data_IF_062994238655
#
_entry.id   IF_062994238655
#
_cell.length_a   1.000
_cell.length_b   1.000
_cell.length_c   1.000
_cell.angle_alpha   90.00
_cell.angle_beta   90.00
_cell.angle_gamma   90.00
#
_symmetry.space_group_name_H-M   'P 1'
#
loop_
_entity.id
_entity.type
_entity.pdbx_description
1 polymer ?
#
# COMPACT_ATOMS: atom_id res chain seq x y z
N UNK A 1 -13.90 7.39 34.25
CA UNK A 1 -14.92 6.42 33.29
C UNK A 1 -14.79 7.51 31.97
N UNK A 2 -13.35 6.94 30.95
CA UNK A 2 -13.30 7.61 29.68
C UNK A 2 -13.85 7.28 29.04
N UNK A 3 -14.92 8.08 28.23
CA UNK A 3 -15.85 7.74 27.11
C UNK A 3 -15.32 7.31 25.95
N UNK A 4 -16.13 6.07 26.01
CA UNK A 4 -15.49 5.36 24.03
C UNK A 4 -16.35 6.86 23.36
N UNK A 5 -14.79 7.43 22.91
CA UNK A 5 -15.31 8.13 21.44
C UNK A 5 -15.44 6.99 20.62
N UNK A 6 -16.78 6.73 20.33
CA UNK A 6 -16.98 5.62 19.04
C UNK A 6 -16.98 6.42 18.05
N UNK A 7 -15.43 6.25 17.44
CA UNK A 7 -15.48 7.01 16.10
C UNK A 7 -16.10 6.01 15.38
N UNK A 8 -17.31 6.42 14.40
CA UNK A 8 -18.33 6.13 13.52
C UNK A 8 -17.08 5.62 12.47
N UNK A 9 -16.56 4.21 12.23
CA UNK A 9 -16.07 3.79 11.29
C UNK A 9 -16.35 4.41 10.07
N UNK A 10 -16.04 5.34 8.70
CA UNK A 10 -16.42 5.94 7.88
C UNK A 10 -16.43 4.80 6.41
N UNK A 11 -17.64 4.22 5.96
CA UNK A 11 -17.53 3.08 5.63
C UNK A 11 -17.99 3.94 3.63
N UNK A 12 -17.12 3.25 2.91
CA UNK A 12 -16.91 3.49 1.57
C UNK A 12 -17.68 1.97 0.98
N UNK A 13 -18.61 2.46 -0.17
CA UNK A 13 -19.27 1.17 -0.75
C UNK A 13 -18.62 1.06 -2.27
N UNK A 14 -18.73 -0.18 -2.08
CA UNK A 14 -17.69 -1.20 -3.23
C UNK A 14 -17.62 -0.36 -4.63
N UNK A 15 -18.97 -0.10 -4.76
CA UNK A 15 -19.31 0.21 -6.13
C UNK A 15 -18.36 1.77 -6.65
N UNK A 16 -18.50 2.31 -5.68
CA UNK A 16 -17.89 3.63 -5.49
C UNK A 16 -16.43 3.25 -6.07
N UNK A 17 -15.40 1.91 -5.89
CA UNK A 17 -14.37 1.93 -6.38
C UNK A 17 -14.14 1.47 -7.75
N UNK A 18 -15.06 1.40 -8.60
CA UNK A 18 -15.17 1.44 -10.56
C UNK A 18 -16.04 2.84 -10.49
N UNK A 19 -14.79 4.00 -10.62
CA UNK A 19 -15.39 5.02 -11.48
C UNK A 19 -15.03 5.09 -12.83
N UNK A 20 -15.49 6.24 -13.35
CA UNK A 20 -15.16 6.64 -14.88
C UNK A 20 -13.90 7.74 -14.55
N UNK A 21 -14.04 8.38 -13.77
CA UNK A 21 -12.85 9.42 -13.22
C UNK A 21 -11.86 9.54 -12.41
N UNK A 22 -10.73 9.80 -12.45
CA UNK A 22 -10.52 9.65 -11.37
C UNK A 22 -10.56 10.70 -10.41
N UNK A 23 -11.25 11.46 -10.48
CA UNK A 23 -11.74 12.56 -9.16
C UNK A 23 -13.12 11.79 -8.47
N UNK A 24 -13.79 10.77 -8.76
CA UNK A 24 -14.77 10.25 -8.80
C UNK A 24 -14.39 9.12 -8.01
N UNK A 25 -12.95 8.61 -8.40
CA UNK A 25 -12.80 7.55 -7.22
C UNK A 25 -11.77 8.33 -6.11
N UNK A 26 -11.62 9.69 -6.07
CA UNK A 26 -11.30 10.37 -4.99
C UNK A 26 -11.84 10.47 -3.77
N UNK A 27 -13.09 11.29 -4.68
CA UNK A 27 -14.07 12.10 -3.41
C UNK A 27 -14.23 11.38 -2.32
N UNK A 28 -15.01 9.47 -2.10
CA UNK A 28 -15.08 9.05 -1.01
C UNK A 28 -13.79 9.32 -0.09
N UNK A 29 -12.94 9.28 -0.69
CA UNK A 29 -11.33 9.35 0.46
C UNK A 29 -10.96 11.09 0.77
N UNK A 30 -11.52 11.47 0.73
CA UNK A 30 -10.74 13.18 0.82
C UNK A 30 -10.50 13.24 2.02
N UNK A 31 -11.30 12.77 3.39
CA UNK A 31 -10.95 13.00 4.32
C UNK A 31 -11.64 11.03 5.44
N UNK A 32 -10.74 10.29 4.83
CA UNK A 32 -10.60 9.11 5.01
C UNK A 32 -9.25 8.82 5.74
N UNK A 33 -8.30 9.42 5.27
CA UNK A 33 -6.57 9.42 5.35
C UNK A 33 -6.20 9.91 6.21
N UNK A 34 -5.49 9.45 7.71
CA UNK A 34 -5.11 10.00 8.79
C UNK A 34 -3.51 11.44 8.16
N UNK A 35 -3.46 10.87 7.39
CA UNK A 35 -1.98 11.70 6.87
C UNK A 35 -1.32 11.14 5.64
N UNK A 36 -0.10 11.56 5.02
CA UNK A 36 0.46 11.89 4.07
C UNK A 36 0.66 10.32 4.18
N UNK A 37 1.30 9.61 3.26
CA UNK A 37 2.33 8.35 2.64
C UNK A 37 3.20 8.51 3.41
N UNK A 38 4.28 9.43 3.38
CA UNK A 38 5.20 9.75 4.05
C UNK A 38 5.29 9.63 5.43
N UNK A 39 4.48 10.13 6.05
CA UNK A 39 4.51 10.17 7.41
C UNK A 39 3.76 8.93 8.57
N UNK A 40 3.32 8.14 7.71
CA UNK A 40 2.89 6.42 7.46
C UNK A 40 1.02 6.84 7.19
N UNK A 41 0.66 6.15 7.20
CA UNK A 41 -1.08 6.00 6.68
C UNK A 41 -2.14 5.07 7.42
N UNK A 42 -2.77 5.44 8.25
CA UNK A 42 -3.66 4.97 8.57
C UNK A 42 -5.03 4.31 7.86
N UNK A 43 -5.49 3.62 7.40
CA UNK A 43 -6.55 3.65 6.68
C UNK A 43 -7.76 3.67 7.53
N UNK A 44 -8.79 4.20 7.56
CA UNK A 44 -9.70 4.99 8.66
C UNK A 44 -11.00 4.88 8.11
N UNK A 45 -11.44 3.56 7.15
CA UNK A 45 -12.46 3.35 6.65
C UNK A 45 -12.76 1.99 6.06
N UNK A 46 -13.59 1.78 6.58
CA UNK A 46 -14.16 0.03 6.17
C UNK A 46 -15.13 -0.10 4.79
N UNK A 47 -14.60 -1.04 3.87
CA UNK A 47 -15.71 -0.97 2.56
C UNK A 47 -16.59 -1.75 2.67
N UNK A 48 -17.88 -1.57 2.54
CA UNK A 48 -18.79 -2.01 2.68
C UNK A 48 -19.33 -3.19 1.78
N UNK A 49 -18.61 -4.24 1.76
CA UNK A 49 -19.01 -6.21 1.13
C UNK A 49 -20.05 -7.20 2.60
N UNK A 50 -20.86 -7.54 1.37
CA UNK A 50 -21.62 -8.67 2.19
C UNK A 50 -20.86 -9.61 2.43
N UNK A 51 -20.40 -9.37 4.19
CA UNK A 51 -20.21 -10.57 4.78
C UNK A 51 -18.81 -10.90 4.54
N UNK A 52 -17.98 -10.30 4.96
CA UNK A 52 -16.57 -11.22 4.83
C UNK A 52 -15.68 -10.75 6.38
N UNK A 53 -15.07 -12.05 7.17
CA UNK A 53 -14.44 -11.84 8.29
C UNK A 53 -13.76 -10.38 8.37
N UNK A 54 -14.06 -9.84 9.68
CA UNK A 54 -13.00 -9.01 9.73
C UNK A 54 -11.35 -9.10 9.99
N UNK A 55 -10.50 -8.52 8.78
CA UNK A 55 -9.40 -8.34 8.33
C UNK A 55 -8.68 -7.41 9.25
N UNK A 56 -7.49 -7.36 9.18
CA UNK A 56 -6.69 -6.15 9.71
C UNK A 56 -6.06 -5.29 8.78
N UNK A 57 -6.66 -4.09 9.08
CA UNK A 57 -6.58 -2.79 8.59
C UNK A 57 -5.08 -3.01 8.34
N UNK A 58 -4.20 -2.59 7.07
CA UNK A 58 -2.58 -2.10 7.16
C UNK A 58 -2.43 -0.91 7.83
N UNK A 59 -1.51 -0.56 8.05
CA UNK A 59 -0.55 0.89 8.29
C UNK A 59 0.43 0.39 6.55
N UNK A 60 0.24 1.93 6.09
CA UNK A 60 1.12 2.09 5.08
C UNK A 60 2.35 3.08 5.45
N UNK A 61 3.76 2.96 4.54
CA UNK A 61 4.63 3.53 4.77
C UNK A 61 5.36 3.64 3.50
N UNK A 62 6.32 4.31 3.10
CA UNK A 62 7.17 4.16 2.15
C UNK A 62 8.16 3.73 2.87
N UNK A 63 9.25 2.97 2.10
CA UNK A 63 10.04 2.28 2.45
C UNK A 63 11.24 2.99 2.33
N UNK A 64 11.90 2.35 4.14
CA UNK A 64 13.20 3.45 3.67
C UNK A 64 14.34 1.94 3.50
N UNK A 65 15.98 2.62 3.26
CA UNK A 65 16.61 1.77 2.48
C UNK A 65 17.24 0.30 3.33
N UNK A 66 16.83 0.75 4.49
CA UNK A 66 16.95 -0.29 5.70
C UNK A 66 15.89 -1.55 5.37
N UNK A 67 14.53 -1.14 4.77
CA UNK A 67 13.26 -2.22 4.22
C UNK A 67 13.89 -3.33 3.26
N UNK A 68 15.14 -2.96 2.29
CA UNK A 68 15.68 -4.13 1.49
C UNK A 68 15.51 -4.76 1.60
N UNK A 69 16.50 -5.58 2.87
CA UNK A 69 16.92 -6.97 3.05
C UNK A 69 15.55 -7.65 3.31
N UNK A 70 14.03 -7.32 4.45
CA UNK A 70 13.15 -7.54 4.13
C UNK A 70 12.14 -7.84 2.82
N UNK A 71 12.34 -6.75 2.36
CA UNK A 71 11.46 -7.00 0.74
C UNK A 71 12.07 -7.93 -0.20
N UNK A 72 13.33 -7.95 0.24
CA UNK A 72 14.20 -9.35 -0.38
C UNK A 72 13.86 -11.26 -0.38
N UNK A 73 13.69 -11.10 1.05
CA UNK A 73 13.36 -11.79 1.80
C UNK A 73 11.82 -12.13 1.66
N UNK A 74 10.61 -11.20 1.34
CA UNK A 74 9.47 -11.40 0.86
C UNK A 74 9.53 -12.05 -0.63
N UNK A 75 10.10 -11.65 -1.53
CA UNK A 75 9.99 -12.22 -3.28
C UNK A 75 10.70 -13.43 -3.24
N UNK A 76 11.74 -13.73 -2.20
CA UNK A 76 12.23 -15.11 -2.07
C UNK A 76 11.41 -16.14 -1.05
N UNK A 77 10.76 -15.65 -0.22
CA UNK A 77 9.38 -16.19 0.47
C UNK A 77 8.36 -17.00 -0.41
N UNK A 78 7.92 -16.24 -1.17
CA UNK A 78 6.66 -16.22 -2.17
C UNK A 78 7.17 -17.02 -3.29
N UNK A 79 8.25 -16.52 -3.77
CA UNK A 79 8.50 -17.56 -5.06
C UNK A 79 9.35 -18.76 -4.72
N UNK A 80 10.01 -18.98 -4.25
CA UNK A 80 10.94 -19.82 -3.11
C UNK A 80 12.14 -19.77 -3.81
N UNK A 81 12.33 -18.38 -4.30
CA UNK A 81 13.76 -18.17 -5.00
C UNK A 81 13.99 -18.30 -6.20
N UNK A 82 12.38 -18.43 -6.76
CA UNK A 82 12.22 -18.70 -8.30
C UNK A 82 12.11 -17.43 -9.13
N UNK A 83 12.21 -16.50 -8.14
CA UNK A 83 11.22 -14.79 -9.11
C UNK A 83 12.03 -14.58 -10.19
N UNK A 84 11.52 -14.04 -11.54
CA UNK A 84 12.29 -14.28 -12.87
C UNK A 84 13.41 -13.20 -13.05
N UNK A 85 13.16 -11.84 -11.88
CA UNK A 85 13.85 -10.29 -11.86
C UNK A 85 15.03 -11.01 -10.80
N UNK A 86 15.81 -11.08 -10.71
CA UNK A 86 16.92 -11.47 -9.89
C UNK A 86 17.47 -10.53 -8.78
N UNK A 87 17.17 -8.53 -9.81
CA UNK A 87 17.76 -7.75 -8.98
C UNK A 87 16.40 -7.59 -7.45
N UNK A 88 15.02 -8.60 -7.83
CA UNK A 88 14.41 -7.92 -6.48
C UNK A 88 14.79 -9.43 -5.45
N UNK A 89 16.06 -9.94 -5.65
CA UNK A 89 16.32 -10.61 -4.50
C UNK A 89 17.65 -10.40 -4.03
N UNK A 90 17.86 -9.58 -4.31
CA UNK A 90 19.69 -8.40 -4.08
C UNK A 90 19.07 -7.45 -3.39
N UNK A 91 19.89 -7.72 -2.11
CA UNK A 91 19.34 -6.72 -1.09
C UNK A 91 20.32 -5.08 -1.39
N UNK A 92 21.37 -5.03 -2.00
CA UNK A 92 21.83 -3.74 -2.84
C UNK A 92 21.27 -2.90 -4.13
N UNK A 93 20.62 -3.59 -4.83
CA UNK A 93 19.99 -3.72 -5.95
C UNK A 93 18.33 -2.91 -5.69
N UNK A 94 17.66 -3.67 -4.75
CA UNK A 94 16.72 -3.49 -4.06
C UNK A 94 16.33 -2.28 -3.37
N UNK A 95 17.42 -2.02 -2.67
CA UNK A 95 17.83 -0.56 -1.63
C UNK A 95 18.06 0.64 -2.95
N UNK A 96 18.76 0.55 -3.75
CA UNK A 96 18.69 1.11 -5.07
C UNK A 96 17.78 2.05 -6.04
N UNK A 97 16.50 1.08 -6.00
CA UNK A 97 15.31 1.30 -6.22
C UNK A 97 14.44 2.18 -5.03
N UNK A 98 15.26 1.86 -3.64
CA UNK A 98 14.45 2.62 -2.72
C UNK A 98 14.63 3.69 -2.72
N UNK A 99 15.72 4.39 -3.26
CA UNK A 99 16.27 5.84 -3.42
C UNK A 99 15.92 6.21 -4.39
N UNK A 100 15.59 5.40 -5.52
CA UNK A 100 15.31 6.12 -7.03
C UNK A 100 14.11 6.92 -6.66
N UNK A 101 13.88 8.78 -7.38
CA UNK A 101 12.84 9.27 -7.00
C UNK A 101 11.63 8.90 -7.85
N UNK A 102 11.98 7.76 -9.01
CA UNK A 102 11.07 7.01 -10.00
C UNK A 102 10.40 5.74 -9.44
N UNK A 103 10.96 5.38 -8.33
CA UNK A 103 10.43 3.98 -8.00
C UNK A 103 9.83 4.39 -6.41
N UNK A 104 8.69 4.34 -6.26
CA UNK A 104 7.77 4.47 -4.81
C UNK A 104 7.46 2.95 -4.40
N UNK A 105 8.66 2.51 -3.47
CA UNK A 105 7.81 1.21 -2.72
C UNK A 105 7.18 1.84 -0.98
N UNK A 106 6.35 0.75 -1.44
CA UNK A 106 5.20 1.63 0.17
C UNK A 106 4.89 -0.36 0.47
N UNK A 107 5.19 -0.05 2.26
CA UNK A 107 5.37 -1.08 2.83
C UNK A 107 4.42 -1.37 3.32
N UNK A 108 3.46 -2.37 3.88
CA UNK A 108 2.67 -2.66 4.49
C UNK A 108 2.43 -3.26 5.90
N UNK A 109 1.96 -2.41 7.03
CA UNK A 109 2.19 -3.07 8.07
C UNK A 109 1.03 -3.25 9.01
N UNK A 110 0.89 -4.79 10.06
CA UNK A 110 0.19 -4.77 11.10
C UNK A 110 0.60 -4.11 12.05
N UNK A 111 -0.66 -4.07 12.64
CA UNK A 111 -0.85 -2.83 14.28
C UNK A 111 0.44 -3.10 14.73
N UNK A 112 1.28 -4.07 14.76
CA UNK A 112 2.57 -3.88 16.09
C UNK A 112 3.94 -3.72 14.35
N UNK A 113 3.47 -2.83 13.75
CA UNK A 113 4.86 -2.38 12.97
C UNK A 113 5.53 -3.72 11.95
N UNK A 114 4.87 -5.14 12.10
CA UNK A 114 5.52 -5.69 11.26
C UNK A 114 5.40 -5.57 10.21
N UNK A 115 6.63 -5.51 9.39
CA UNK A 115 6.28 -5.74 7.37
C UNK A 115 5.55 -6.91 7.19
N UNK A 116 4.47 -6.81 7.09
CA UNK A 116 3.51 -7.55 6.14
C UNK A 116 3.33 -7.90 4.56
N UNK A 117 3.54 -7.16 3.86
CA UNK A 117 3.41 -6.93 2.65
C UNK A 117 4.45 -5.63 2.02
N UNK A 118 4.42 -5.96 0.71
CA UNK A 118 4.80 -4.08 -0.03
C UNK A 118 3.98 -4.22 -1.49
N UNK A 119 4.19 -2.73 -2.21
CA UNK A 119 4.12 -3.00 -3.95
C UNK A 119 5.20 -1.66 -3.96
N UNK A 120 5.27 -1.78 -5.13
CA UNK A 120 6.42 -1.29 -6.11
C UNK A 120 5.50 -0.30 -6.91
N UNK A 121 5.55 0.52 -7.13
CA UNK A 121 5.32 1.68 -8.66
C UNK A 121 6.22 1.91 -9.16
N UNK A 122 6.31 1.88 -10.53
CA UNK A 122 7.21 2.52 -11.29
C UNK A 122 6.40 3.90 -12.26
N UNK A 123 7.22 4.86 -12.07
CA UNK A 123 6.74 6.33 -12.54
C UNK A 123 7.77 6.65 -13.61
N UNK A 124 7.12 6.89 -14.57
CA UNK A 124 7.81 7.63 -15.98
C UNK A 124 6.87 9.04 -16.24
N UNK A 125 6.91 10.07 -15.41
CA UNK A 125 6.22 11.37 -15.81
C UNK A 125 6.52 12.07 -16.82
N UNK A 126 7.20 11.09 -17.39
CA UNK A 126 8.26 12.12 -19.38
C UNK A 126 7.17 11.48 -20.32
N UNK A 127 6.89 10.04 -19.99
CA UNK A 127 6.08 9.76 -20.83
C UNK A 127 4.78 9.64 -20.76
N UNK A 128 4.21 9.96 -19.49
CA UNK A 128 3.10 9.89 -18.60
C UNK A 128 2.55 8.30 -18.65
N UNK A 129 3.48 7.49 -17.81
CA UNK A 129 2.98 6.01 -17.44
C UNK A 129 3.40 5.71 -16.20
N UNK A 130 2.86 4.73 -15.91
CA UNK A 130 3.45 4.46 -14.32
C UNK A 130 2.53 3.01 -14.34
N UNK A 131 3.26 2.15 -13.83
CA UNK A 131 3.37 0.86 -13.46
C UNK A 131 3.45 -0.16 -12.05
N UNK A 132 2.64 -0.53 -11.62
CA UNK A 132 2.92 -1.67 -10.69
C UNK A 132 3.72 -3.30 -10.94
N UNK A 133 5.44 -2.89 -10.13
CA UNK A 133 5.84 -4.07 -10.57
C UNK A 133 5.72 -5.46 -9.70
N UNK A 134 5.40 -5.05 -8.44
CA UNK A 134 5.09 -6.05 -7.59
C UNK A 134 4.33 -5.58 -6.09
N UNK A 135 3.14 -6.92 -5.88
CA UNK A 135 2.25 -6.43 -5.06
C UNK A 135 1.91 -7.93 -4.37
N UNK A 136 2.58 -7.93 -3.08
CA UNK A 136 3.19 -9.23 -2.44
C UNK A 136 2.77 -8.86 -0.81
N UNK A 137 2.43 -10.29 -0.79
CA UNK A 137 1.62 -10.23 1.04
C UNK A 137 2.75 -11.62 1.17
N UNK A 138 3.90 -11.56 2.31
CA UNK A 138 4.23 -12.75 3.11
C UNK A 138 3.05 -13.70 3.20
N UNK A 139 3.39 -14.73 3.17
CA UNK A 139 2.37 -16.49 3.97
C UNK A 139 1.04 -15.97 4.87
N UNK A 140 1.89 -15.87 6.14
CA UNK A 140 1.85 -15.53 7.37
C UNK A 140 0.20 -14.47 7.25
N UNK A 141 0.36 -14.01 6.67
CA UNK A 141 -0.36 -12.68 6.70
C UNK A 141 -1.57 -12.87 5.19
N UNK A 142 -1.68 -13.80 4.71
CA UNK A 142 -2.84 -13.89 3.87
C UNK A 142 -4.05 -14.45 3.57
N UNK A 143 -4.78 -13.71 3.77
CA UNK A 143 -6.01 -14.35 3.78
C UNK A 143 -6.45 -13.22 5.49
N UNK A 144 -5.47 -12.72 5.87
CA UNK A 144 -5.76 -11.93 7.83
C UNK A 144 -5.87 -10.18 7.02
N UNK A 145 -4.49 -9.67 6.41
CA UNK A 145 -4.21 -8.49 6.03
C UNK A 145 -5.88 -7.61 5.03
N UNK A 146 -6.50 -6.61 5.34
CA UNK A 146 -6.91 -6.15 4.17
C UNK A 146 -6.46 -5.87 3.07
N UNK A 147 -6.18 -6.51 2.23
CA UNK A 147 -5.56 -6.30 1.36
C UNK A 147 -6.31 -5.33 -0.29
N UNK A 148 -7.21 -5.21 0.11
CA UNK A 148 -7.82 -3.97 -0.85
C UNK A 148 -8.20 -3.40 -0.34
N UNK A 149 -8.14 -2.60 0.96
CA UNK A 149 -7.04 -1.65 1.74
C UNK A 149 -5.83 -0.84 1.67
N UNK A 150 -4.99 -2.29 1.78
CA UNK A 150 -3.73 -1.52 0.72
C UNK A 150 -3.50 -1.48 -0.46
N UNK A 151 -4.49 -2.30 -1.22
CA UNK A 151 -4.25 -1.49 -2.62
C UNK A 151 -5.06 -0.08 -2.77
N UNK A 152 -6.07 0.41 -2.15
CA UNK A 152 -7.18 1.56 -2.44
C UNK A 152 -5.94 2.72 -1.62
N UNK A 153 -5.42 2.17 -0.40
CA UNK A 153 -4.45 3.17 0.27
C UNK A 153 -3.15 3.46 -0.45
N UNK A 154 -2.83 2.37 -1.02
CA UNK A 154 -1.47 3.20 -1.49
C UNK A 154 -1.38 3.69 -3.03
N UNK A 155 -2.33 3.35 -4.03
CA UNK A 155 -3.27 4.02 -4.99
C UNK A 155 -3.48 5.31 -4.12
N UNK A 156 -4.05 6.04 -3.01
CA UNK A 156 -4.30 7.31 -2.70
C UNK A 156 -3.27 7.95 -2.06
N UNK A 157 -2.20 7.12 -2.05
CA UNK A 157 -0.79 7.67 -1.12
C UNK A 157 -0.05 8.27 -2.36
N UNK A 158 -0.27 7.36 -3.17
CA UNK A 158 0.39 8.03 -4.89
C UNK A 158 -0.45 9.35 -5.80
N UNK A 159 -1.39 9.33 -5.36
CA UNK A 159 -1.97 10.29 -5.87
C UNK A 159 -2.01 11.24 -5.01
N UNK A 160 -1.58 11.70 -3.99
CA UNK A 160 -2.03 12.67 -3.04
C UNK A 160 -0.22 13.23 -3.11
N UNK A 161 1.05 12.42 -3.16
CA UNK A 161 2.26 12.77 -3.58
C UNK A 161 2.02 13.41 -4.37
N UNK A 162 2.10 12.84 -5.46
CA UNK A 162 2.49 13.51 -6.78
C UNK A 162 0.99 14.43 -7.50
N UNK A 163 0.13 14.85 -6.78
CA UNK A 163 -1.19 15.35 -7.18
C UNK A 163 -0.68 16.98 -8.24
N UNK A 164 0.26 17.45 -7.64
CA UNK A 164 1.13 18.64 -8.24
C UNK A 164 1.83 18.50 -9.59
N UNK A 165 2.30 16.83 -9.71
CA UNK A 165 3.21 16.31 -10.95
C UNK A 165 2.65 16.09 -12.80
N UNK A 166 1.18 15.04 -12.06
CA UNK A 166 0.14 14.79 -12.52
C UNK A 166 -0.64 15.58 -13.02
#
# INVERSE_FOLDING_TARGET
MLSEQIYSEKAVLLEKLSPNFVQEFLEPFKNLTSSPIKNEMHLNFEIKENIHPKKISPILRLAHPNDAKEITEIYKELYDGTYPYKEMEDIEEVRKMILDPHIKWIIYQDPQYHIAGCITFVLDFENRRGYIRGFMLKKKYQGRIDITKAMIGSMLGMLHEFRDTI
#
